data_IF_593990638743
#
_entry.id   IF_593990638743
#
_cell.length_a   1.000
_cell.length_b   1.000
_cell.length_c   1.000
_cell.angle_alpha   90.00
_cell.angle_beta   90.00
_cell.angle_gamma   90.00
#
_symmetry.space_group_name_H-M   'P 1'
#
loop_
_entity.id
_entity.type
_entity.pdbx_description
1 polymer ?
#
# COMPACT_ATOMS: atom_id res chain seq x y z
N UNK A 1 12.68 18.40 4.05
CA UNK A 1 13.68 18.33 3.95
C UNK A 1 14.55 17.29 2.90
N UNK A 2 15.49 17.67 2.37
CA UNK A 2 16.34 17.41 0.84
C UNK A 2 16.69 15.68 2.03
N UNK A 3 17.55 15.43 2.79
CA UNK A 3 17.91 14.54 3.42
C UNK A 3 16.78 13.29 3.91
N UNK A 4 15.50 14.20 4.45
CA UNK A 4 14.16 13.02 4.73
C UNK A 4 14.08 12.49 3.45
N UNK A 5 13.84 12.87 2.04
CA UNK A 5 13.43 12.65 0.93
C UNK A 5 14.35 11.48 0.52
N UNK A 6 15.56 12.10 0.85
CA UNK A 6 16.65 10.69 0.72
C UNK A 6 16.84 9.21 1.45
N UNK A 7 15.90 10.03 3.19
CA UNK A 7 15.91 8.57 3.77
C UNK A 7 14.97 7.95 3.14
N UNK A 8 13.39 8.41 2.68
CA UNK A 8 12.47 7.98 1.92
C UNK A 8 12.87 6.67 0.94
N UNK A 9 14.14 7.78 0.31
CA UNK A 9 14.07 6.39 -1.43
C UNK A 9 15.09 5.37 -0.67
N UNK A 10 16.16 5.86 0.10
CA UNK A 10 16.96 4.88 0.60
C UNK A 10 15.70 3.42 1.50
N UNK A 11 14.66 4.01 1.90
CA UNK A 11 14.09 2.98 2.89
C UNK A 11 13.05 2.27 2.38
N UNK A 12 12.52 3.05 1.61
CA UNK A 12 11.12 2.84 1.17
C UNK A 12 11.65 2.77 -0.42
N UNK A 13 12.72 3.05 -1.41
CA UNK A 13 12.45 2.85 -2.69
C UNK A 13 12.53 4.15 -3.44
N UNK A 14 12.26 3.52 -4.86
CA UNK A 14 11.87 4.78 -5.96
C UNK A 14 10.58 5.16 -5.97
N UNK A 15 9.48 4.01 -5.57
CA UNK A 15 8.34 4.26 -5.82
C UNK A 15 7.76 5.34 -4.73
N UNK A 16 7.95 5.03 -3.60
CA UNK A 16 7.33 6.20 -2.47
C UNK A 16 8.24 7.02 -2.34
N UNK A 17 9.50 7.32 -2.97
CA UNK A 17 9.99 8.95 -3.14
C UNK A 17 9.38 9.54 -4.49
N UNK A 18 8.96 8.74 -5.42
CA UNK A 18 7.91 9.32 -6.49
C UNK A 18 7.00 9.86 -5.89
N UNK A 19 6.34 8.89 -5.28
CA UNK A 19 4.85 9.67 -4.23
C UNK A 19 4.96 10.99 -3.96
N UNK A 20 5.96 11.03 -3.18
CA UNK A 20 6.67 12.18 -1.83
C UNK A 20 6.75 13.45 -2.95
N UNK A 21 7.63 13.21 -3.89
CA UNK A 21 7.83 14.04 -4.73
C UNK A 21 6.45 14.41 -5.27
N UNK A 22 5.42 14.09 -5.78
CA UNK A 22 4.54 14.28 -6.57
C UNK A 22 3.57 15.50 -5.46
N UNK A 23 3.77 14.56 -4.08
CA UNK A 23 2.85 15.53 -3.24
C UNK A 23 3.60 17.05 -2.71
N UNK A 24 4.75 16.95 -3.12
CA UNK A 24 5.82 18.11 -3.25
C UNK A 24 5.51 19.15 -3.79
N UNK A 25 4.77 18.75 -5.44
CA UNK A 25 4.86 19.31 -6.01
C UNK A 25 3.33 20.30 -6.63
N UNK A 26 2.32 19.52 -5.93
CA UNK A 26 1.22 19.81 -5.56
C UNK A 26 1.05 21.05 -4.79
N UNK A 27 0.83 22.00 -5.78
CA UNK A 27 0.93 23.66 -5.10
C UNK A 27 -0.58 23.66 -4.07
N UNK A 28 -1.67 22.53 -4.12
CA UNK A 28 -2.82 22.96 -2.91
C UNK A 28 -2.29 22.02 -1.84
N UNK A 29 -1.43 21.43 -1.03
CA UNK A 29 -0.59 21.33 -0.21
C UNK A 29 0.34 21.63 0.60
N UNK A 30 0.60 23.00 0.67
CA UNK A 30 1.81 23.97 0.72
C UNK A 30 2.85 23.42 1.19
N UNK A 31 3.46 22.46 0.64
CA UNK A 31 4.50 21.46 1.06
C UNK A 31 5.92 22.41 0.42
N UNK A 32 6.80 22.28 0.70
CA UNK A 32 8.01 22.96 0.71
C UNK A 32 9.25 21.91 0.74
N UNK A 33 10.46 21.98 -0.10
CA UNK A 33 11.45 20.91 -0.17
C UNK A 33 12.55 21.89 -0.29
N UNK A 34 13.38 21.82 1.17
CA UNK A 34 14.18 22.68 1.28
C UNK A 34 14.96 21.57 1.52
N UNK A 35 16.61 22.23 0.44
CA UNK A 35 17.71 21.64 0.36
C UNK A 35 18.81 21.72 1.40
N UNK A 36 18.66 21.46 2.73
CA UNK A 36 19.13 21.57 3.78
C UNK A 36 21.01 21.02 3.77
N UNK A 37 21.18 20.01 2.68
CA UNK A 37 22.66 19.53 2.43
C UNK A 37 22.98 20.70 1.59
N UNK A 38 22.74 21.43 0.80
CA UNK A 38 23.53 22.33 -0.10
C UNK A 38 23.46 23.95 0.68
N UNK A 39 22.46 23.90 1.75
CA UNK A 39 22.63 25.08 2.75
C UNK A 39 23.74 25.30 3.40
N UNK A 40 24.47 26.12 3.00
CA UNK A 40 25.59 26.52 4.22
C UNK A 40 25.86 26.46 5.80
N UNK A 41 24.29 27.02 6.66
CA UNK A 41 24.29 27.12 7.64
C UNK A 41 23.79 25.89 8.23
N UNK A 42 23.61 25.41 7.13
CA UNK A 42 22.50 23.37 7.40
C UNK A 42 23.10 22.63 7.45
N UNK A 43 24.39 22.85 6.55
CA UNK A 43 25.45 21.40 5.88
C UNK A 43 25.62 20.87 7.30
N UNK A 44 25.55 19.38 7.39
CA UNK A 44 26.16 18.75 8.74
C UNK A 44 27.20 17.71 7.98
N UNK A 45 28.25 17.64 8.48
CA UNK A 45 29.25 16.42 7.93
C UNK A 45 28.64 15.19 8.33
N UNK A 46 28.83 13.68 7.77
CA UNK A 46 28.55 12.74 8.51
C UNK A 46 30.03 12.21 9.62
N UNK A 47 29.81 11.74 10.79
CA UNK A 47 30.72 11.62 11.26
C UNK A 47 31.15 10.11 11.12
N UNK A 48 32.54 10.05 11.63
CA UNK A 48 33.27 8.87 11.70
C UNK A 48 32.91 7.70 12.48
N UNK A 49 32.20 6.50 11.61
CA UNK A 49 31.51 5.63 12.40
C UNK A 49 29.98 5.58 12.82
N UNK A 50 29.49 6.90 12.17
CA UNK A 50 27.97 7.25 12.41
C UNK A 50 26.95 6.41 11.72
N UNK A 51 26.39 5.76 12.04
CA UNK A 51 25.26 4.58 10.54
C UNK A 51 24.58 6.71 9.94
N UNK A 52 24.06 5.94 8.70
CA UNK A 52 23.89 6.67 8.16
C UNK A 52 22.38 7.03 8.22
N UNK A 53 21.33 6.57 9.17
CA UNK A 53 20.04 7.16 9.50
C UNK A 53 20.28 7.74 10.86
N UNK A 54 21.20 7.91 12.00
CA UNK A 54 21.38 9.02 12.80
C UNK A 54 21.89 10.24 12.16
N UNK A 55 23.08 9.74 11.24
CA UNK A 55 23.26 11.25 10.49
C UNK A 55 21.97 12.07 9.93
N UNK A 56 20.98 11.36 8.77
CA UNK A 56 19.73 11.95 8.19
C UNK A 56 19.15 12.60 9.25
N UNK A 57 18.77 11.90 10.63
CA UNK A 57 17.81 12.16 11.36
C UNK A 57 18.88 13.82 12.11
N UNK A 58 20.25 13.88 12.64
CA UNK A 58 20.61 15.09 13.03
C UNK A 58 20.66 16.12 12.17
N UNK A 59 21.01 16.09 10.91
CA UNK A 59 20.95 16.91 9.70
C UNK A 59 19.70 17.51 9.22
N UNK A 60 18.42 16.48 9.76
CA UNK A 60 17.15 17.09 9.48
C UNK A 60 16.64 18.02 11.12
N UNK A 61 17.11 17.38 11.83
CA UNK A 61 16.69 18.71 13.07
C UNK A 61 17.49 19.87 13.04
N UNK A 62 19.19 19.71 12.86
CA UNK A 62 19.68 21.21 12.67
C UNK A 62 19.28 21.72 11.35
N UNK A 63 18.46 21.36 10.89
CA UNK A 63 17.75 22.32 9.76
C UNK A 63 16.48 22.56 10.32
N UNK A 64 15.73 21.75 11.59
CA UNK A 64 14.50 22.74 11.82
C UNK A 64 15.01 23.58 12.65
N UNK A 65 15.82 23.61 13.40
CA UNK A 65 16.52 24.50 14.62
C UNK A 65 16.97 25.57 13.92
N UNK A 66 17.75 25.58 12.26
CA UNK A 66 18.33 26.89 11.70
C UNK A 66 16.98 27.48 11.15
N UNK A 67 15.61 26.73 10.90
CA UNK A 67 14.47 27.49 10.25
C UNK A 67 13.62 28.33 11.08
N UNK A 68 13.95 27.48 12.92
CA UNK A 68 13.35 28.74 14.30
C UNK A 68 14.18 30.00 13.82
N UNK A 69 15.32 29.64 14.40
CA UNK A 69 16.45 30.21 14.47
C UNK A 69 15.87 31.75 13.01
N UNK A 70 15.88 31.34 11.46
CA UNK A 70 15.73 32.13 10.97
C UNK A 70 14.23 32.68 10.95
N UNK A 71 13.45 32.00 11.28
CA UNK A 71 12.02 33.22 11.73
C UNK A 71 11.93 33.50 12.84
N UNK A 72 13.25 34.29 13.72
CA UNK A 72 13.25 35.04 14.55
C UNK A 72 12.83 34.45 16.05
N UNK A 73 12.70 33.33 16.04
CA UNK A 73 11.68 32.15 17.16
C UNK A 73 10.23 32.86 16.87
N UNK A 74 9.86 33.32 16.06
CA UNK A 74 8.27 33.70 15.88
C UNK A 74 7.65 32.54 15.16
N UNK A 75 7.69 31.74 15.07
CA UNK A 75 7.27 30.71 14.52
C UNK A 75 8.18 29.34 15.16
N UNK A 76 7.06 28.66 15.76
CA UNK A 76 7.58 27.14 16.25
C UNK A 76 7.79 26.47 14.89
N UNK A 77 8.77 25.18 15.39
CA UNK A 77 8.87 24.49 14.35
C UNK A 77 8.37 23.36 15.19
N UNK A 78 7.99 22.38 14.45
CA UNK A 78 7.42 20.64 14.97
C UNK A 78 8.63 19.81 13.67
N UNK A 79 9.17 19.00 14.26
CA UNK A 79 10.01 17.93 13.90
C UNK A 79 9.55 16.74 14.22
N UNK A 80 8.35 15.80 13.45
CA UNK A 80 7.62 14.58 13.81
C UNK A 80 8.49 13.43 13.47
N UNK A 81 8.52 12.65 14.23
CA UNK A 81 9.20 11.34 13.68
C UNK A 81 9.04 10.05 14.79
N UNK A 82 9.24 9.08 14.30
CA UNK A 82 9.00 7.68 15.13
C UNK A 82 9.80 7.19 16.04
N UNK A 83 11.11 7.54 15.94
CA UNK A 83 12.57 7.02 16.49
C UNK A 83 12.80 7.80 17.89
N UNK A 84 12.42 7.15 19.04
CA UNK A 84 12.59 7.31 20.17
C UNK A 84 13.56 8.05 20.69
N UNK A 85 14.71 7.50 20.50
CA UNK A 85 16.29 8.18 20.96
C UNK A 85 16.11 9.91 20.16
N UNK A 86 15.95 9.83 19.29
CA UNK A 86 15.82 11.65 18.47
C UNK A 86 14.73 12.06 19.25
N UNK A 87 13.52 11.64 19.98
CA UNK A 87 12.75 12.15 20.68
C UNK A 87 13.63 12.52 21.96
N UNK A 88 14.21 11.72 22.65
CA UNK A 88 14.90 11.90 23.70
C UNK A 88 16.00 12.83 23.87
N UNK A 89 16.52 12.94 22.38
CA UNK A 89 17.95 13.79 22.28
C UNK A 89 17.83 14.82 22.11
N UNK A 90 16.62 15.08 21.18
CA UNK A 90 16.04 16.25 20.93
C UNK A 90 14.89 17.03 21.27
N UNK A 91 14.01 16.62 21.83
CA UNK A 91 12.61 16.75 22.12
C UNK A 91 13.17 18.76 23.10
N UNK A 92 14.12 18.65 23.91
CA UNK A 92 14.58 19.80 24.30
C UNK A 92 15.94 20.20 24.31
N UNK A 93 16.64 20.28 23.17
CA UNK A 93 17.63 20.33 23.06
C UNK A 93 17.57 22.31 22.60
N UNK A 94 16.23 22.49 21.55
CA UNK A 94 16.57 23.93 21.57
C UNK A 94 14.81 24.44 21.78
N UNK A 95 14.69 25.75 22.73
CA UNK A 95 13.48 26.08 22.55
C UNK A 95 12.59 27.03 21.74
N UNK A 96 11.40 26.26 21.15
CA UNK A 96 10.69 26.04 20.45
C UNK A 96 11.09 25.63 18.61
N UNK A 97 11.35 24.03 19.16
CA UNK A 97 11.68 23.13 18.19
C UNK A 97 11.30 21.97 18.98
N UNK A 98 10.11 21.62 18.44
CA UNK A 98 9.41 20.38 19.10
C UNK A 98 9.97 18.91 18.43
N UNK A 99 10.85 18.20 18.75
CA UNK A 99 11.29 16.95 18.13
C UNK A 99 9.90 15.65 18.95
N UNK A 100 8.75 15.31 18.52
CA UNK A 100 7.59 14.61 18.70
C UNK A 100 7.48 13.58 17.91
N UNK A 101 7.12 12.09 18.47
CA UNK A 101 5.71 11.11 17.61
C UNK A 101 4.73 11.94 17.16
N UNK A 102 4.28 11.44 15.93
CA UNK A 102 3.16 11.78 14.84
C UNK A 102 1.70 11.64 16.11
N UNK A 103 1.91 11.38 16.95
CA UNK A 103 0.60 10.56 17.97
C UNK A 103 0.12 12.06 18.23
N UNK A 104 1.67 11.97 19.45
CA UNK A 104 1.97 13.21 20.01
C UNK A 104 1.30 15.05 19.03
N UNK A 105 1.54 14.74 18.24
CA UNK A 105 1.32 16.04 17.44
C UNK A 105 0.04 15.80 17.00
N UNK A 106 -0.68 14.60 16.57
CA UNK A 106 -1.93 15.00 16.53
C UNK A 106 -2.68 15.41 17.74
N UNK A 107 -2.49 14.84 19.07
CA UNK A 107 -2.85 15.30 20.57
C UNK A 107 -2.65 16.53 20.55
N UNK A 108 -2.20 17.44 20.49
CA UNK A 108 -1.04 18.61 20.96
C UNK A 108 -1.50 19.55 19.99
N UNK A 109 -1.92 19.48 18.43
CA UNK A 109 -2.04 20.66 18.02
C UNK A 109 -3.05 20.22 17.20
N UNK A 110 -3.81 19.00 16.86
CA UNK A 110 -5.35 19.00 16.32
C UNK A 110 -5.96 17.80 17.10
N UNK A 111 -6.20 18.14 18.14
CA UNK A 111 -7.05 17.54 19.11
C UNK A 111 -9.00 17.18 18.74
N UNK A 112 -9.26 17.95 17.59
CA UNK A 112 -10.27 17.79 16.97
C UNK A 112 -10.78 17.34 15.48
N UNK A 113 -9.56 16.58 15.52
CA UNK A 113 -9.59 16.37 14.01
C UNK A 113 -9.74 14.80 13.90
N UNK A 114 -10.81 14.52 14.70
CA UNK A 114 -10.95 13.01 15.15
C UNK A 114 -11.12 11.65 14.06
N UNK A 115 -10.73 12.45 12.74
CA UNK A 115 -11.12 10.73 11.81
C UNK A 115 -8.94 10.82 11.33
N UNK A 116 -8.39 11.99 11.61
CA UNK A 116 -6.84 11.58 11.24
C UNK A 116 -6.47 10.63 12.79
N UNK A 117 -7.09 11.30 14.12
CA UNK A 117 -7.02 10.32 14.92
C UNK A 117 -7.33 8.74 15.19
N UNK A 118 -8.54 8.63 14.52
CA UNK A 118 -8.86 6.89 14.19
C UNK A 118 -7.53 6.63 13.23
N UNK A 119 -7.48 7.25 12.50
CA UNK A 119 -6.77 6.59 11.49
C UNK A 119 -5.33 6.08 12.35
N UNK A 120 -4.72 7.26 13.14
CA UNK A 120 -3.37 7.20 13.34
C UNK A 120 -3.47 5.53 14.49
N UNK A 121 -4.53 5.48 15.51
CA UNK A 121 -4.91 4.74 16.18
C UNK A 121 -5.44 3.01 15.62
N UNK A 122 -5.48 3.04 14.39
CA UNK A 122 -5.59 2.00 13.48
C UNK A 122 -4.42 1.02 13.15
N UNK A 123 -3.66 2.38 12.15
CA UNK A 123 -2.36 1.99 12.23
C UNK A 123 -1.35 1.52 13.04
N UNK A 124 -1.65 2.54 14.64
CA UNK A 124 -0.57 1.86 15.82
C UNK A 124 -1.20 0.21 16.05
N UNK A 125 -2.38 0.70 15.83
CA UNK A 125 -2.87 -1.13 16.60
C UNK A 125 -2.68 -2.16 15.49
N UNK A 126 -2.60 -2.23 13.85
CA UNK A 126 -2.18 -2.98 13.19
C UNK A 126 -0.65 -3.19 13.89
N UNK A 127 -0.11 -2.27 13.56
CA UNK A 127 2.01 -2.53 14.09
C UNK A 127 2.16 -3.41 14.77
N UNK A 128 1.74 -2.70 16.45
CA UNK A 128 1.77 -3.40 17.76
C UNK A 128 1.28 -5.01 17.76
N UNK A 129 0.07 -5.55 17.12
CA UNK A 129 -0.52 -6.73 16.21
C UNK A 129 0.79 -7.82 15.87
N UNK A 130 1.03 -7.53 14.88
CA UNK A 130 1.99 -7.26 13.75
C UNK A 130 3.35 -8.12 14.49
N UNK A 131 3.84 -7.04 15.36
CA UNK A 131 4.66 -7.43 16.38
C UNK A 131 4.46 -8.27 17.52
N UNK A 132 3.41 -8.71 17.86
CA UNK A 132 3.11 -9.85 18.53
C UNK A 132 2.78 -11.15 18.10
N UNK A 133 2.38 -11.20 16.75
CA UNK A 133 1.99 -11.94 15.91
C UNK A 133 3.06 -12.89 15.41
N UNK A 134 4.18 -12.41 15.81
CA UNK A 134 5.65 -12.35 14.89
C UNK A 134 6.19 -13.21 16.33
N UNK A 135 5.88 -12.73 17.42
CA UNK A 135 5.91 -13.43 18.98
C UNK A 135 5.41 -14.55 19.15
N UNK A 136 4.56 -14.75 19.04
CA UNK A 136 3.44 -16.17 19.71
C UNK A 136 3.15 -17.19 18.64
N UNK A 137 3.23 -16.95 17.55
CA UNK A 137 2.64 -17.91 16.47
C UNK A 137 4.13 -18.35 15.91
N UNK A 138 4.59 -20.02 16.26
CA UNK A 138 5.31 -20.60 15.22
C UNK A 138 5.56 -21.06 14.33
N UNK A 139 3.69 -21.56 14.31
CA UNK A 139 3.22 -22.67 13.45
C UNK A 139 3.33 -21.36 11.64
N UNK A 140 3.74 -21.77 10.77
CA UNK A 140 3.99 -20.74 9.52
C UNK A 140 2.84 -21.38 8.68
N UNK A 141 1.60 -20.46 8.24
CA UNK A 141 0.74 -20.84 7.34
C UNK A 141 1.10 -20.49 6.22
N UNK A 142 2.11 -19.98 5.28
CA UNK A 142 3.05 -19.68 4.67
C UNK A 142 4.45 -19.67 4.92
N UNK A 143 5.28 -20.31 3.43
CA UNK A 143 6.58 -20.75 3.29
C UNK A 143 6.79 -18.91 3.11
N UNK A 144 7.93 -18.84 3.53
CA UNK A 144 8.83 -17.23 3.44
C UNK A 144 8.87 -17.37 2.23
N UNK A 145 9.30 -16.17 1.43
CA UNK A 145 9.72 -15.39 0.18
C UNK A 145 11.09 -15.10 0.59
N UNK A 146 12.00 -16.12 -1.05
CA UNK A 146 12.99 -16.14 -1.27
C UNK A 146 14.03 -14.62 -1.11
N UNK A 147 14.77 -14.15 -1.00
CA UNK A 147 15.77 -13.36 -0.58
C UNK A 147 15.94 -12.74 -2.23
N UNK A 148 15.72 -11.15 -2.45
CA UNK A 148 15.84 -10.50 -3.63
C UNK A 148 17.20 -11.16 -4.41
N UNK A 149 17.80 -11.55 -3.73
CA UNK A 149 19.18 -11.91 -4.85
C UNK A 149 19.37 -13.53 -5.30
N UNK A 150 18.62 -14.26 -4.73
CA UNK A 150 18.47 -15.81 -4.76
C UNK A 150 17.46 -15.56 -5.71
N UNK A 151 15.97 -14.79 -5.75
CA UNK A 151 15.18 -14.53 -6.85
C UNK A 151 15.66 -14.01 -8.28
N UNK A 152 16.46 -13.28 -8.20
CA UNK A 152 17.37 -12.80 -9.39
C UNK A 152 18.17 -13.83 -10.11
N UNK A 153 19.10 -14.16 -9.30
CA UNK A 153 19.80 -15.33 -9.61
C UNK A 153 18.86 -16.64 -10.24
N UNK A 154 17.72 -16.99 -9.67
CA UNK A 154 17.06 -17.98 -10.36
C UNK A 154 16.20 -17.62 -11.29
N UNK A 155 15.84 -16.65 -11.45
CA UNK A 155 15.16 -16.23 -12.58
C UNK A 155 16.43 -15.82 -13.99
N UNK A 156 17.32 -15.52 -13.68
CA UNK A 156 18.47 -15.61 -15.26
C UNK A 156 19.19 -16.70 -15.62
N UNK A 157 18.70 -17.91 -14.27
CA UNK A 157 19.47 -19.17 -14.76
C UNK A 157 18.26 -20.27 -15.48
N UNK A 158 17.16 -19.33 -15.20
CA UNK A 158 15.45 -19.94 -15.80
C UNK A 158 15.49 -21.04 -14.98
N UNK A 159 15.77 -21.51 -13.72
CA UNK A 159 15.13 -21.97 -12.80
C UNK A 159 13.64 -21.36 -12.31
N UNK A 160 13.32 -20.02 -12.63
CA UNK A 160 12.14 -19.40 -11.53
C UNK A 160 11.56 -18.45 -13.30
N UNK A 161 10.45 -18.70 -12.64
CA UNK A 161 10.11 -17.86 -14.02
C UNK A 161 8.85 -16.46 -13.42
N UNK A 162 9.36 -15.21 -13.72
CA UNK A 162 8.75 -13.77 -13.24
C UNK A 162 7.47 -14.43 -14.64
N UNK A 163 6.13 -13.46 -13.47
CA UNK A 163 4.80 -13.06 -14.15
C UNK A 163 3.97 -12.08 -13.70
N UNK A 164 2.97 -11.84 -14.06
CA UNK A 164 1.92 -11.03 -13.39
C UNK A 164 0.76 -11.98 -12.75
N UNK A 165 0.37 -11.65 -11.23
CA UNK A 165 -0.53 -13.20 -10.91
C UNK A 165 -1.86 -12.31 -11.01
N UNK A 166 -2.43 -13.30 -11.95
CA UNK A 166 -4.39 -13.21 -12.32
C UNK A 166 -4.96 -13.93 -11.27
N UNK A 167 -5.61 -13.58 -10.11
CA UNK A 167 -6.44 -14.56 -9.43
C UNK A 167 -7.64 -14.40 -10.27
N UNK A 168 -8.46 -15.73 -10.07
CA UNK A 168 -9.79 -15.91 -10.81
C UNK A 168 -10.69 -15.26 -9.80
N UNK A 169 -11.50 -14.64 -10.78
CA UNK A 169 -12.70 -14.08 -9.42
C UNK A 169 -13.63 -14.36 -8.82
N UNK A 170 -14.03 -15.91 -9.87
CA UNK A 170 -14.92 -16.74 -9.74
C UNK A 170 -14.27 -17.89 -8.74
N UNK A 171 -13.28 -18.18 -8.59
CA UNK A 171 -12.23 -18.81 -7.73
C UNK A 171 -10.93 -18.88 -6.94
N UNK A 172 -11.43 -17.58 -6.37
CA UNK A 172 -10.37 -16.28 -5.77
C UNK A 172 -9.82 -17.65 -4.70
N UNK A 173 -10.09 -18.30 -3.72
CA UNK A 173 -9.35 -19.30 -3.31
C UNK A 173 -8.62 -20.54 -3.75
N UNK A 174 -9.25 -20.48 -4.99
CA UNK A 174 -8.36 -22.00 -5.53
C UNK A 174 -7.65 -21.79 -6.36
N UNK A 175 -8.11 -20.78 -7.74
CA UNK A 175 -7.33 -20.57 -8.58
C UNK A 175 -6.68 -19.68 -8.66
N UNK A 176 -5.39 -19.53 -9.01
CA UNK A 176 -5.11 -18.41 -9.88
C UNK A 176 -3.70 -18.38 -11.11
N UNK A 177 -3.51 -17.79 -12.04
CA UNK A 177 -2.46 -17.87 -13.29
C UNK A 177 -1.80 -16.88 -13.34
N UNK A 178 -0.26 -17.47 -13.29
CA UNK A 178 0.59 -16.49 -13.46
C UNK A 178 0.88 -16.35 -14.91
N UNK A 179 0.64 -15.17 -15.58
CA UNK A 179 1.20 -14.88 -16.58
C UNK A 179 2.42 -14.87 -16.74
N UNK A 180 3.54 -15.43 -17.42
CA UNK A 180 4.31 -14.91 -18.05
C UNK A 180 4.90 -14.01 -18.57
N UNK A 181 6.23 -13.04 -18.19
CA UNK A 181 6.52 -11.92 -19.04
C UNK A 181 7.45 -12.55 -19.65
N UNK A 182 7.26 -12.13 -21.42
CA UNK A 182 8.26 -13.25 -22.44
C UNK A 182 9.37 -12.24 -21.91
N UNK A 183 10.82 -13.48 -22.00
CA UNK A 183 11.95 -13.24 -21.53
C UNK A 183 12.46 -13.13 -23.64
N UNK A 184 12.30 -12.07 -23.70
CA UNK A 184 13.07 -11.96 -25.26
C UNK A 184 13.62 -12.99 -26.38
N UNK A 185 13.09 -14.41 -26.95
CA UNK A 185 13.37 -15.04 -27.66
C UNK A 185 11.89 -15.19 -28.46
N UNK A 186 11.67 -15.30 -29.79
CA UNK A 186 11.03 -15.11 -30.67
C UNK A 186 10.61 -16.94 -31.07
N UNK A 187 9.66 -17.31 -30.09
CA UNK A 187 8.21 -18.10 -30.57
C UNK A 187 6.98 -17.63 -29.93
N UNK A 188 6.32 -17.29 -31.29
CA UNK A 188 4.84 -16.97 -30.81
C UNK A 188 4.15 -18.22 -31.03
N UNK A 189 4.19 -19.08 -29.91
CA UNK A 189 3.53 -20.19 -29.78
C UNK A 189 2.76 -20.40 -28.32
N UNK A 190 2.29 -19.73 -27.91
CA UNK A 190 1.74 -19.83 -25.88
C UNK A 190 2.74 -19.87 -25.24
N UNK A 191 2.34 -18.44 -24.73
CA UNK A 191 2.96 -18.13 -23.40
C UNK A 191 1.78 -19.06 -22.63
N UNK A 192 1.91 -20.13 -21.88
CA UNK A 192 1.57 -20.99 -21.46
C UNK A 192 1.45 -20.47 -19.92
N UNK A 193 0.20 -19.89 -19.43
CA UNK A 193 -0.03 -19.49 -18.63
C UNK A 193 0.01 -20.54 -17.06
N UNK A 194 0.72 -20.35 -16.38
CA UNK A 194 1.14 -21.50 -14.96
C UNK A 194 0.12 -21.69 -13.99
N UNK A 195 -0.42 -22.13 -13.53
CA UNK A 195 -1.87 -22.36 -12.70
C UNK A 195 -0.96 -22.49 -11.35
N UNK A 196 -1.81 -21.63 -10.87
CA UNK A 196 -1.37 -21.51 -8.87
C UNK A 196 -2.72 -22.25 -8.38
N UNK A 197 -2.29 -23.34 -7.62
CA UNK A 197 -3.41 -23.80 -7.13
C UNK A 197 -3.84 -23.87 -5.64
N UNK A 198 -4.90 -22.73 -5.33
CA UNK A 198 -4.71 -22.86 -3.97
C UNK A 198 -3.92 -21.82 -3.26
N UNK A 199 -4.39 -20.71 -2.13
CA UNK A 199 -3.69 -19.88 -1.35
C UNK A 199 -2.34 -20.19 -0.91
N UNK A 200 -2.19 -21.29 -0.21
CA UNK A 200 -0.46 -21.69 -0.52
C UNK A 200 0.29 -21.75 -1.22
N UNK A 201 0.05 -22.33 -1.95
CA UNK A 201 0.96 -22.48 -3.38
C UNK A 201 1.34 -20.19 -3.53
N UNK A 202 -0.30 -19.90 -3.91
CA UNK A 202 -0.08 -18.02 -4.05
C UNK A 202 0.62 -17.46 -2.99
N UNK A 203 1.48 -18.24 -1.89
CA UNK A 203 1.79 -17.51 -1.19
C UNK A 203 1.88 -16.01 -0.74
N UNK A 204 1.05 -15.66 -0.28
CA UNK A 204 0.53 -14.31 0.25
C UNK A 204 0.72 -13.16 -0.98
N UNK A 205 0.66 -13.73 -2.36
CA UNK A 205 0.51 -12.63 -3.64
C UNK A 205 -0.95 -12.51 -3.48
N UNK A 206 -1.42 -11.49 -4.52
CA UNK A 206 -2.85 -10.88 -4.33
C UNK A 206 -2.57 -10.25 -6.05
N UNK A 207 -3.71 -10.44 -6.87
CA UNK A 207 -3.84 -9.66 -8.04
C UNK A 207 -3.12 -9.12 -8.77
N UNK A 208 -2.64 -9.14 -9.74
CA UNK A 208 -1.59 -7.89 -10.45
C UNK A 208 -0.71 -7.63 -9.92
N UNK A 209 -0.27 -8.54 -9.16
CA UNK A 209 1.54 -8.55 -8.20
C UNK A 209 2.46 -9.48 -9.23
N UNK A 210 3.65 -8.73 -9.45
CA UNK A 210 5.06 -9.22 -10.14
C UNK A 210 4.61 -10.46 -9.57
N UNK A 211 5.31 -11.70 -9.37
CA UNK A 211 5.87 -12.84 -8.73
C UNK A 211 6.86 -13.37 -9.50
N UNK A 212 7.51 -14.22 -9.07
CA UNK A 212 8.30 -15.08 -9.36
C UNK A 212 7.89 -16.63 -8.65
N UNK A 213 8.03 -17.61 -9.66
CA UNK A 213 6.81 -19.00 -9.94
C UNK A 213 8.03 -19.70 -9.94
N UNK A 214 8.08 -20.91 -9.12
CA UNK A 214 8.46 -22.00 -9.48
C UNK A 214 7.88 -23.04 -9.52
N UNK A 215 8.08 -23.38 -10.79
CA UNK A 215 7.46 -24.85 -11.45
C UNK A 215 7.39 -26.29 -10.87
N UNK A 216 6.40 -26.85 -10.37
CA UNK A 216 6.04 -28.34 -9.74
C UNK A 216 6.45 -29.40 -10.86
N UNK A 217 7.22 -30.03 -10.56
CA UNK A 217 7.25 -31.72 -11.27
C UNK A 217 5.78 -31.94 -12.13
N UNK A 218 5.92 -32.59 -13.02
CA UNK A 218 4.64 -32.63 -14.01
C UNK A 218 3.78 -33.69 -13.75
N UNK A 219 4.01 -34.44 -12.74
CA UNK A 219 3.48 -35.70 -12.03
C UNK A 219 2.23 -34.58 -11.07
N UNK A 220 3.11 -33.47 -10.62
CA UNK A 220 2.02 -32.69 -9.70
C UNK A 220 0.95 -31.22 -10.13
N UNK A 221 1.06 -31.59 -11.77
CA UNK A 221 0.19 -30.48 -12.56
C UNK A 221 -1.34 -30.73 -11.86
N UNK A 222 -2.04 -29.82 -12.58
CA UNK A 222 -3.20 -30.01 -12.19
C UNK A 222 -4.00 -29.26 -13.17
N UNK A 223 -5.15 -29.91 -13.82
CA UNK A 223 -6.48 -28.76 -14.79
C UNK A 223 -6.69 -28.03 -13.77
N UNK A 224 -7.66 -27.55 -14.78
CA UNK A 224 -8.52 -26.27 -14.71
C UNK A 224 -9.71 -26.76 -14.35
N UNK A 225 -10.44 -26.52 -12.91
CA UNK A 225 -11.64 -26.75 -12.56
C UNK A 225 -12.85 -26.25 -13.30
N UNK A 226 -13.55 -27.23 -13.55
CA UNK A 226 -14.45 -27.17 -14.81
C UNK A 226 -16.30 -26.59 -14.52
N UNK A 227 -16.07 -26.54 -13.04
CA UNK A 227 -17.48 -26.86 -12.25
C UNK A 227 -17.66 -25.44 -11.59
N UNK A 228 -18.82 -24.63 -12.01
CA UNK A 228 -18.61 -23.22 -11.63
C UNK A 228 -19.40 -23.51 -9.52
N UNK A 229 -18.79 -23.54 -8.57
CA UNK A 229 -19.85 -23.65 -7.39
C UNK A 229 -19.70 -22.23 -7.03
N UNK A 230 -21.21 -21.91 -7.33
CA UNK A 230 -21.65 -20.60 -6.72
C UNK A 230 -22.12 -21.18 -5.27
N UNK A 231 -21.75 -21.04 -3.91
CA UNK A 231 -22.01 -21.20 -2.60
C UNK A 231 -20.96 -20.90 -1.52
N UNK A 232 -20.86 -19.98 -0.53
CA UNK A 232 -20.04 -20.02 0.55
C UNK A 232 -20.95 -20.91 1.17
N UNK A 233 -20.38 -22.07 2.00
CA UNK A 233 -20.96 -23.21 2.68
C UNK A 233 -20.53 -25.13 2.14
N UNK A 234 -19.97 -25.05 2.99
CA UNK A 234 -19.16 -26.35 3.33
C UNK A 234 -18.46 -27.46 2.54
N UNK A 235 -17.42 -27.69 3.19
CA UNK A 235 -16.18 -29.07 2.62
C UNK A 235 -17.81 -30.16 1.93
N UNK A 236 -17.50 -30.93 0.80
CA UNK A 236 -17.64 -31.64 0.05
C UNK A 236 -17.08 -32.08 -1.09
N UNK A 237 -15.93 -32.91 -0.75
CA UNK A 237 -15.48 -33.54 -1.66
C UNK A 237 -16.50 -33.91 -3.10
N UNK A 238 -17.10 -33.80 -4.24
CA UNK A 238 -17.22 -34.50 -5.39
C UNK A 238 -16.40 -34.54 -6.20
N UNK A 239 -15.70 -35.60 -6.39
CA UNK A 239 -14.63 -35.65 -7.14
C UNK A 239 -14.98 -35.87 -8.57
N UNK A 240 -14.16 -34.05 -9.07
CA UNK A 240 -14.07 -33.57 -9.95
C UNK A 240 -12.95 -34.35 -11.15
N UNK A 241 -13.94 -34.94 -12.29
CA UNK A 241 -12.89 -34.84 -13.09
C UNK A 241 -11.86 -33.73 -13.71
N UNK A 242 -10.59 -33.85 -13.42
CA UNK A 242 -9.10 -33.01 -13.72
C UNK A 242 -9.51 -32.54 -15.28
N UNK A 243 -9.23 -31.45 -15.74
CA UNK A 243 -9.32 -31.00 -17.33
C UNK A 243 -7.94 -31.60 -17.65
N UNK A 244 -7.21 -31.08 -18.67
CA UNK A 244 -5.80 -31.44 -18.97
C UNK A 244 -4.92 -31.17 -18.14
N UNK A 245 -3.86 -31.68 -18.09
CA UNK A 245 -3.36 -31.25 -16.71
C UNK A 245 -2.68 -30.13 -17.10
N UNK A 246 -1.83 -28.79 -16.74
CA UNK A 246 -1.71 -27.76 -17.28
C UNK A 246 -0.46 -27.44 -16.41
N UNK A 247 0.59 -26.86 -16.89
CA UNK A 247 2.15 -26.29 -16.20
C UNK A 247 1.24 -25.50 -14.61
N UNK A 248 1.33 -26.03 -13.43
CA UNK A 248 1.36 -25.85 -12.30
C UNK A 248 2.64 -25.87 -11.84
N UNK A 249 2.61 -24.46 -11.43
CA UNK A 249 3.47 -23.92 -10.17
C UNK A 249 3.46 -23.29 -9.22
N UNK A 250 3.96 -22.95 -7.59
CA UNK A 250 3.63 -22.35 -7.03
C UNK A 250 5.02 -20.65 -6.86
N UNK A 251 4.58 -19.66 -5.49
CA UNK A 251 5.15 -18.55 -5.69
C UNK A 251 5.88 -18.26 -4.56
N UNK A 252 7.13 -18.41 -5.09
CA UNK A 252 8.27 -18.39 -4.45
C UNK A 252 8.83 -16.95 -3.89
N UNK A 253 8.52 -15.89 -4.06
CA UNK A 253 8.87 -15.03 -4.01
C UNK A 253 7.80 -13.72 -4.45
N UNK A 254 7.79 -12.10 -4.21
CA UNK A 254 7.13 -11.00 -5.00
C UNK A 254 7.95 -9.80 -4.96
N UNK A 255 8.04 -9.97 -6.35
CA UNK A 255 9.02 -8.69 -6.95
C UNK A 255 8.63 -7.59 -6.49
N UNK A 256 7.02 -7.46 -6.70
CA UNK A 256 6.51 -5.57 -7.16
C UNK A 256 4.85 -5.91 -6.61
N UNK A 257 4.77 -5.22 -5.42
CA UNK A 257 3.35 -5.78 -4.78
C UNK A 257 2.24 -4.41 -5.49
N UNK A 258 1.22 -4.96 -6.05
CA UNK A 258 -0.30 -3.90 -6.71
C UNK A 258 -0.77 -3.93 -5.67
N UNK A 259 -0.65 -3.58 -4.99
CA UNK A 259 -1.25 -2.93 -3.18
C UNK A 259 -1.83 -1.82 -3.85
N UNK A 260 -3.31 -1.62 -3.89
CA UNK A 260 -3.80 -0.56 -3.56
C UNK A 260 -5.02 -0.13 -2.51
N UNK A 261 -5.92 1.13 -3.12
CA UNK A 261 -6.99 0.93 -1.75
C UNK A 261 -8.21 0.05 -2.40
N UNK A 262 -8.35 -0.20 -1.08
CA UNK A 262 -9.36 -1.70 -1.41
C UNK A 262 -10.77 -1.24 -0.86
N UNK A 263 -12.17 -1.49 -1.36
CA UNK A 263 -13.25 -1.56 -0.53
C UNK A 263 -13.74 -2.28 0.02
N UNK A 264 -14.07 -2.33 0.98
CA UNK A 264 -14.59 -3.54 1.95
C UNK A 264 -15.76 -3.07 2.65
N UNK A 265 -16.67 -3.74 3.17
CA UNK A 265 -18.06 -4.18 3.88
C UNK A 265 -17.65 -4.82 5.17
N UNK A 266 -18.09 -4.52 6.29
CA UNK A 266 -18.00 -5.07 7.71
C UNK A 266 -18.98 -6.27 7.98
N UNK A 267 -18.58 -7.62 7.95
CA UNK A 267 -19.36 -8.40 8.44
C UNK A 267 -20.58 -7.93 9.65
N UNK A 268 -21.79 -8.48 9.55
CA UNK A 268 -22.78 -8.50 10.21
C UNK A 268 -22.42 -8.99 11.54
N UNK A 269 -23.66 -7.99 12.87
CA UNK A 269 -22.94 -8.28 13.96
C UNK A 269 -23.26 -9.93 14.58
N UNK A 270 -24.02 -10.65 14.24
CA UNK A 270 -24.22 -11.83 14.76
C UNK A 270 -22.83 -12.95 13.81
N UNK A 271 -21.91 -12.54 12.67
CA UNK A 271 -20.99 -13.03 12.61
C UNK A 271 -19.98 -12.62 13.57
N UNK A 272 -19.84 -11.74 13.93
CA UNK A 272 -19.11 -11.05 15.38
C UNK A 272 -19.15 -11.57 16.23
N UNK A 273 -19.96 -12.34 16.98
CA UNK A 273 -20.06 -12.89 18.10
C UNK A 273 -19.27 -14.33 18.11
N UNK A 274 -19.29 -14.66 16.98
CA UNK A 274 -18.43 -16.12 17.32
C UNK A 274 -17.17 -15.77 17.04
N UNK A 275 -16.30 -14.32 17.01
CA UNK A 275 -15.16 -14.11 17.43
C UNK A 275 -15.43 -13.86 18.55
N UNK A 276 -14.44 -14.25 19.50
CA UNK A 276 -14.31 -14.55 21.23
C UNK A 276 -13.88 -12.65 21.40
N UNK A 277 -14.40 -12.85 23.10
CA UNK A 277 -13.96 -11.36 23.84
C UNK A 277 -12.68 -10.09 23.41
N UNK A 278 -12.01 -10.60 22.68
CA UNK A 278 -11.16 -9.19 21.90
C UNK A 278 -12.33 -9.00 20.65
N UNK A 279 -12.83 -7.66 21.29
CA UNK A 279 -13.67 -6.58 20.26
C UNK A 279 -12.72 -6.20 19.31
N UNK A 280 -11.95 -6.02 18.79
CA UNK A 280 -10.76 -4.94 18.48
C UNK A 280 -10.60 -5.72 17.02
N UNK A 281 -10.57 -6.82 16.66
CA UNK A 281 -10.32 -7.59 15.81
C UNK A 281 -11.16 -8.08 14.47
N UNK A 282 -11.51 -7.59 12.93
CA UNK A 282 -12.29 -7.88 12.73
C UNK A 282 -12.10 -8.54 11.03
N UNK A 283 -12.90 -9.14 10.42
CA UNK A 283 -12.42 -9.99 9.08
C UNK A 283 -13.56 -8.87 8.06
N UNK A 284 -12.88 -7.85 7.61
CA UNK A 284 -13.69 -7.34 6.79
C UNK A 284 -13.27 -8.18 4.69
N UNK A 285 -14.54 -7.91 4.24
CA UNK A 285 -14.85 -8.26 3.34
C UNK A 285 -14.57 -7.48 1.85
N UNK A 286 -13.76 -7.86 1.24
CA UNK A 286 -13.63 -6.96 -0.36
C UNK A 286 -14.58 -6.60 -1.47
N UNK A 287 -15.00 -5.82 -2.01
CA UNK A 287 -15.77 -5.48 -2.82
C UNK A 287 -15.14 -6.99 -3.81
N UNK A 288 -14.08 -6.59 -5.09
CA UNK A 288 -13.20 -7.56 -5.51
C UNK A 288 -13.00 -9.02 -4.91
N UNK A 289 -13.98 -9.65 -5.20
CA UNK A 289 -13.70 -11.35 -4.86
C UNK A 289 -12.06 -12.19 -5.00
N UNK A 290 -11.26 -11.03 -6.11
CA UNK A 290 -10.55 -11.63 -6.16
C UNK A 290 -9.18 -11.00 -4.73
N UNK A 291 -9.72 -10.46 -4.06
CA UNK A 291 -8.92 -9.86 -2.74
C UNK A 291 -9.04 -10.88 -1.77
N UNK A 292 -8.47 -11.82 -0.59
CA UNK A 292 -8.70 -12.40 0.25
C UNK A 292 -9.15 -11.12 1.60
N UNK A 293 -10.10 -11.84 2.47
CA UNK A 293 -10.73 -10.78 3.33
C UNK A 293 -9.50 -10.19 4.10
N UNK A 294 -9.09 -8.85 4.66
CA UNK A 294 -8.75 -8.26 5.09
C UNK A 294 -8.83 -8.28 7.15
N UNK A 295 -7.86 -8.49 7.75
CA UNK A 295 -8.14 -8.27 9.14
C UNK A 295 -7.64 -6.69 9.38
N UNK A 296 -8.90 -5.93 9.81
CA UNK A 296 -9.11 -4.69 10.40
C UNK A 296 -8.76 -4.76 12.12
N UNK A 297 -8.33 -3.50 12.25
CA UNK A 297 -8.24 -3.29 14.32
C UNK A 297 -8.92 -1.68 14.20
N UNK A 298 -10.26 -1.83 14.29
CA UNK A 298 -11.04 -0.86 15.02
C UNK A 298 -12.26 -1.21 15.79
N UNK A 299 -12.30 -0.35 16.86
CA UNK A 299 -13.54 -0.24 17.77
C UNK A 299 -14.84 0.03 17.21
N UNK A 300 -15.05 0.57 15.58
CA UNK A 300 -16.18 1.18 14.99
C UNK A 300 -16.53 0.01 14.50
N UNK A 301 -16.38 -1.29 14.56
CA UNK A 301 -17.24 -2.04 13.75
C UNK A 301 -18.50 -2.06 13.40
N UNK A 302 -19.58 -2.14 14.54
CA UNK A 302 -20.30 -2.11 14.30
C UNK A 302 -21.12 -0.95 13.75
N UNK A 303 -20.69 0.82 13.99
CA UNK A 303 -21.20 1.49 13.07
C UNK A 303 -20.84 1.85 11.74
N UNK A 304 -19.37 1.20 11.29
CA UNK A 304 -19.17 0.85 9.97
C UNK A 304 -20.13 -0.57 9.17
N UNK A 305 -20.86 -1.26 9.61
CA UNK A 305 -21.80 -2.03 8.79
C UNK A 305 -22.30 -1.70 7.83
N UNK A 306 -23.15 -0.74 7.92
CA UNK A 306 -23.92 -0.31 6.65
C UNK A 306 -23.22 0.72 5.36
N UNK A 307 -21.79 0.35 5.90
CA UNK A 307 -21.31 1.77 5.11
C UNK A 307 -20.17 0.60 3.99
N UNK A 308 -20.12 1.26 2.70
CA UNK A 308 -18.96 1.48 2.35
C UNK A 308 -17.80 1.88 2.91
N UNK A 309 -16.26 1.01 2.72
CA UNK A 309 -15.53 1.71 3.54
C UNK A 309 -14.14 1.51 2.86
N UNK A 310 -13.14 2.10 2.61
CA UNK A 310 -11.77 1.95 2.19
C UNK A 310 -11.01 1.59 2.88
N UNK A 311 -9.79 0.78 2.60
CA UNK A 311 -9.40 -0.02 3.43
C UNK A 311 -7.96 -0.02 2.79
N UNK A 312 -6.42 -0.25 3.16
CA UNK A 312 -5.51 -0.36 2.82
C UNK A 312 -4.55 -1.26 3.60
N UNK A 313 -4.09 -2.43 3.07
CA UNK A 313 -3.44 -3.68 3.29
C UNK A 313 -1.99 -3.27 3.62
N UNK A 314 -1.45 -3.32 4.75
CA UNK A 314 -0.26 -3.21 5.13
C UNK A 314 0.64 -3.71 5.46
N UNK A 315 0.10 -5.28 5.90
CA UNK A 315 1.39 -6.48 5.84
C UNK A 315 0.61 -8.03 5.38
N UNK A 316 1.57 -8.96 5.55
CA UNK A 316 0.81 -9.93 5.83
C UNK A 316 1.66 -10.84 5.72
N UNK A 317 1.88 -11.23 7.09
CA UNK A 317 3.33 -12.01 7.80
C UNK A 317 2.93 -13.71 7.76
N UNK A 318 4.19 -14.84 7.55
CA UNK A 318 3.99 -16.43 7.32
C UNK A 318 2.77 -16.68 8.38
N UNK A 319 2.52 -16.26 9.37
CA UNK A 319 2.01 -16.73 10.63
C UNK A 319 0.29 -16.96 10.24
N UNK A 320 -0.18 -15.25 9.39
CA UNK A 320 -1.23 -15.12 9.38
C UNK A 320 -2.23 -16.02 7.95
N UNK A 321 -3.24 -16.33 7.89
CA UNK A 321 -3.89 -16.80 6.66
C UNK A 321 -4.23 -15.64 6.16
N UNK A 322 -4.74 -14.62 6.79
CA UNK A 322 -5.44 -13.41 6.09
C UNK A 322 -4.31 -11.64 6.18
N UNK A 323 -4.27 -11.06 5.21
CA UNK A 323 -3.57 -9.99 5.29
C UNK A 323 -3.95 -8.76 6.49
N UNK A 324 -2.94 -8.05 7.16
CA UNK A 324 -3.45 -6.88 8.07
C UNK A 324 -2.96 -5.88 7.14
N UNK A 325 -4.46 -4.81 7.68
CA UNK A 325 -4.34 -3.50 6.78
C UNK A 325 -4.87 -2.59 8.17
N UNK A 326 -5.58 -1.53 7.66
CA UNK A 326 -6.32 -0.35 8.31
C UNK A 326 -7.50 0.30 7.54
N UNK A 327 -8.00 0.93 8.44
CA UNK A 327 -9.26 1.69 7.77
C UNK A 327 -8.90 3.03 7.22
N UNK A 328 -9.04 3.49 5.97
CA UNK A 328 -8.89 5.06 5.38
C UNK A 328 -10.05 5.89 5.41
N UNK A 329 -11.19 5.68 4.97
CA UNK A 329 -12.03 6.68 5.09
C UNK A 329 -13.76 5.81 4.65
N UNK A 330 -14.68 6.28 5.14
CA UNK A 330 -16.12 5.89 5.23
C UNK A 330 -16.22 6.38 3.50
N UNK A 331 -16.26 5.78 2.30
CA UNK A 331 -17.55 6.08 0.86
C UNK A 331 -18.79 6.53 1.32
N UNK A 332 -19.84 5.71 1.71
CA UNK A 332 -21.42 6.22 1.94
C UNK A 332 -21.97 5.17 2.50
N UNK A 333 -22.83 4.94 2.44
CA UNK A 333 -23.96 3.71 3.11
C UNK A 333 -24.11 2.82 2.10
N UNK A 334 -24.13 1.40 1.91
CA UNK A 334 -24.53 0.52 0.87
C UNK A 334 -25.66 0.56 0.84
N UNK A 335 -26.09 0.73 -0.61
CA UNK A 335 -27.15 0.59 -1.52
C UNK A 335 -27.41 2.71 -1.93
N UNK A 336 -26.63 3.54 -1.29
CA UNK A 336 -26.90 5.06 -1.90
C UNK A 336 -26.01 5.24 -2.71
N UNK A 337 -26.83 6.23 -3.77
CA UNK A 337 -26.10 5.97 -5.29
C UNK A 337 -24.80 6.56 -5.53
N UNK A 338 -24.89 7.83 -4.65
CA UNK A 338 -23.44 8.28 -4.45
C UNK A 338 -22.39 7.54 -4.03
N UNK A 339 -22.70 6.40 -2.91
CA UNK A 339 -22.01 5.78 -2.30
C UNK A 339 -21.06 4.55 -3.33
N UNK A 340 -22.45 3.99 -3.68
CA UNK A 340 -22.12 2.65 -4.94
C UNK A 340 -21.34 3.57 -6.01
N UNK A 341 -21.51 4.88 -6.66
CA UNK A 341 -20.56 5.66 -7.40
C UNK A 341 -19.22 5.92 -6.93
N UNK A 342 -19.04 5.97 -5.49
CA UNK A 342 -17.50 6.70 -5.42
C UNK A 342 -16.76 5.22 -4.83
N UNK A 343 -17.70 4.04 -4.53
CA UNK A 343 -17.07 2.69 -4.62
C UNK A 343 -16.66 2.56 -6.09
N UNK A 344 -16.96 2.21 -7.13
CA UNK A 344 -16.50 2.29 -8.81
C UNK A 344 -15.53 2.82 -9.02
N UNK A 345 -15.54 4.05 -8.20
CA UNK A 345 -14.56 5.08 -8.85
C UNK A 345 -12.71 5.19 -8.26
N UNK A 346 -12.71 4.13 -7.03
CA UNK A 346 -12.16 3.88 -6.11
C UNK A 346 -11.00 2.29 -6.63
N UNK A 347 -12.60 1.77 -7.02
CA UNK A 347 -12.24 0.28 -7.25
C UNK A 347 -11.14 -0.01 -8.74
N UNK A 348 -11.55 1.36 -9.74
CA UNK A 348 -11.15 1.29 -10.79
C UNK A 348 -10.17 2.14 -10.77
N UNK A 349 -9.15 2.65 -9.95
CA UNK A 349 -8.18 3.40 -9.54
C UNK A 349 -8.70 5.22 -10.38
N UNK A 350 -9.99 5.68 -10.40
CA UNK A 350 -10.15 6.48 -10.75
C UNK A 350 -10.41 7.87 -10.01
N UNK A 351 -9.27 9.03 -10.26
CA UNK A 351 -9.27 9.89 -9.19
C UNK A 351 -10.09 10.95 -9.75
N UNK A 352 -11.21 11.47 -9.23
CA UNK A 352 -12.57 12.31 -9.17
C UNK A 352 -11.97 13.54 -8.62
N UNK A 353 -10.70 13.95 -8.04
CA UNK A 353 -10.23 14.80 -7.36
C UNK A 353 -10.12 16.25 -8.49
N UNK A 354 -10.66 17.05 -8.37
CA UNK A 354 -10.86 18.18 -8.89
C UNK A 354 -9.04 19.00 -9.38
N UNK A 355 -9.12 19.31 -10.25
CA UNK A 355 -8.25 20.01 -10.99
C UNK A 355 -7.13 20.79 -10.47
N UNK A 356 -6.07 20.51 -10.55
CA UNK A 356 -4.70 21.47 -9.47
C UNK A 356 -5.22 23.04 -9.86
N UNK A 357 -4.97 23.73 -9.49
CA UNK A 357 -4.54 25.43 -9.80
C UNK A 357 -3.84 25.54 -10.69
N UNK A 358 -2.43 24.90 -10.91
CA UNK A 358 -1.69 24.84 -11.76
C UNK A 358 -2.44 24.23 -13.49
N UNK A 359 -2.89 23.27 -13.05
CA UNK A 359 -3.85 22.63 -14.12
C UNK A 359 -4.87 23.92 -14.70
N UNK A 360 -5.26 24.31 -14.02
CA UNK A 360 -6.65 25.37 -14.12
C UNK A 360 -6.10 26.49 -14.70
N UNK A 361 -5.10 27.02 -14.01
CA UNK A 361 -4.12 28.32 -14.24
C UNK A 361 -3.78 28.10 -15.73
N UNK A 362 -2.99 26.83 -16.11
CA UNK A 362 -2.84 26.42 -17.66
C UNK A 362 -4.17 26.98 -18.77
N UNK A 363 -4.20 28.37 -18.94
CA UNK A 363 -4.59 28.58 -19.89
C UNK A 363 -4.59 28.25 -21.55
N UNK A 364 -5.55 27.37 -22.26
CA UNK A 364 -5.87 28.29 -24.11
C UNK A 364 -5.75 29.52 -23.12
N UNK A 365 -4.98 30.24 -23.12
CA UNK A 365 -5.13 31.95 -23.04
C UNK A 365 -5.68 32.03 -24.38
N UNK A 366 -6.78 32.30 -24.99
CA UNK A 366 -7.39 33.14 -26.01
C UNK A 366 -8.72 32.35 -26.08
N UNK A 367 -9.94 33.39 -26.23
CA UNK A 367 -11.08 33.13 -27.05
C UNK A 367 -10.50 31.97 -28.04
N UNK A 368 -11.14 31.31 -28.75
CA UNK A 368 -10.75 30.56 -29.44
C UNK A 368 -11.26 31.16 -30.88
N UNK A 369 -10.56 31.58 -31.89
CA UNK A 369 -10.99 32.78 -33.03
C UNK A 369 -9.66 31.49 -33.38
N UNK A 370 -10.37 30.94 -34.87
CA UNK A 370 -9.97 30.38 -36.21
C UNK A 370 -8.85 31.50 -36.75
N UNK A 371 -7.71 31.18 -36.51
CA UNK A 371 -6.99 32.21 -37.23
C UNK A 371 -6.89 31.42 -38.44
N UNK A 372 -7.36 31.86 -39.66
CA UNK A 372 -7.11 31.32 -41.43
C UNK A 372 -5.88 32.34 -41.39
N UNK A 373 -5.02 31.96 -42.03
CA UNK A 373 -4.13 33.19 -42.27
C UNK A 373 -4.31 34.32 -43.02
N UNK A 374 -3.89 35.39 -42.62
CA UNK A 374 -3.96 36.47 -43.42
C UNK A 374 -5.08 37.18 -42.88
N UNK A 375 -6.25 37.36 -42.65
CA UNK A 375 -6.96 38.72 -42.21
C UNK A 375 -7.91 38.77 -41.19
N UNK A 376 -7.50 39.82 -40.00
CA UNK A 376 -8.20 39.89 -38.72
C UNK A 376 -9.17 40.71 -39.36
N UNK A 377 -10.66 40.21 -38.97
CA UNK A 377 -11.76 40.58 -38.62
C UNK A 377 -11.89 41.19 -37.52
N UNK A 378 -12.29 42.12 -36.91
CA UNK A 378 -12.84 42.76 -35.83
C UNK A 378 -14.36 41.77 -36.03
N UNK A 379 -14.80 40.98 -35.02
CA UNK A 379 -16.54 41.01 -34.89
C UNK A 379 -16.69 42.22 -33.44
N UNK A 380 -17.74 42.90 -33.46
CA UNK A 380 -18.04 43.95 -32.88
C UNK A 380 -18.71 43.15 -31.86
#
# INVERSE_FOLDING_TARGET
>A
MQTACQAVQHQRGRRQYNKLRHLLRDARRDCVLFANEFHQSCYVPREPGEPLEKWQTRSIYTAAAWYYHHCQGKMPIVMVTEDEEAVQRYGSETEGVFVIPFKNYLDDFWPDLRAAHELCESILQSRREREQECQESHRKEYAEHLPPEVLEAGIKSGRYSQGILNVNKHRAQIEAFARLQGTGTKDTGLVSDILIHGMKARNRSIHGDLVVVELLPEGQWKGRTTTLCESDGDDRASGEAPSEPMPTGRVVGILQKNWRDYVVTFPCREEVQSQGKHAQKVLVTPWDRRIPRIRISTQQAEALQDFRVVVRIDSWETTSLYPNGHFVRVLGRIGDLEGEIATILVENSISVVPFSEAQVSAPLTRRWCLFQQGKRLRVL
#
